data_IF_256660363857
#
_entry.id   IF_256660363857
#
_cell.length_a   1.000
_cell.length_b   1.000
_cell.length_c   1.000
_cell.angle_alpha   90.00
_cell.angle_beta   90.00
_cell.angle_gamma   90.00
#
_symmetry.space_group_name_H-M   'P 1'
#
loop_
_entity.id
_entity.type
_entity.pdbx_description
1 polymer ?
#
# COMPACT_ATOMS: atom_id res chain seq x y z
N UNK A 1 24.99 5.12 -21.32
CA UNK A 1 24.49 5.79 -20.07
C UNK A 1 23.57 5.04 -19.32
N UNK A 2 23.85 4.39 -17.99
CA UNK A 2 23.25 3.55 -17.29
C UNK A 2 21.87 4.27 -17.43
N UNK A 3 20.51 3.74 -17.31
CA UNK A 3 19.07 3.83 -16.91
C UNK A 3 19.03 4.75 -15.49
N UNK A 4 18.82 5.87 -15.28
CA UNK A 4 18.57 6.62 -13.73
C UNK A 4 17.18 5.68 -13.30
N UNK A 5 17.35 4.67 -13.52
CA UNK A 5 16.35 4.17 -12.51
C UNK A 5 16.04 3.89 -11.11
N UNK A 6 17.47 3.35 -10.74
CA UNK A 6 17.50 3.40 -9.15
C UNK A 6 17.49 4.46 -8.06
N UNK A 7 17.45 5.98 -9.09
CA UNK A 7 17.86 7.15 -8.01
C UNK A 7 16.12 7.26 -7.42
N UNK A 8 15.25 6.88 -8.60
CA UNK A 8 13.85 7.45 -8.05
C UNK A 8 13.37 6.45 -7.36
N UNK A 9 13.15 5.29 -7.11
CA UNK A 9 12.77 4.15 -6.34
C UNK A 9 13.20 4.19 -5.39
N UNK A 10 14.78 4.80 -5.20
CA UNK A 10 14.87 4.97 -3.73
C UNK A 10 14.48 6.06 -2.91
N UNK A 11 14.37 7.02 -3.52
CA UNK A 11 13.50 8.34 -2.91
C UNK A 11 12.26 7.70 -2.32
N UNK A 12 11.34 6.87 -3.40
CA UNK A 12 9.89 6.75 -3.17
C UNK A 12 10.19 5.48 -2.11
N UNK A 13 10.81 5.19 -1.69
CA UNK A 13 10.93 4.09 -0.37
C UNK A 13 11.54 4.76 0.62
N UNK A 14 12.34 5.57 0.32
CA UNK A 14 12.87 6.54 1.54
C UNK A 14 11.38 7.39 2.20
N UNK A 15 10.98 7.97 1.56
CA UNK A 15 9.25 8.66 1.39
C UNK A 15 8.73 7.73 2.44
N UNK A 16 8.39 6.46 2.20
CA UNK A 16 6.85 5.85 2.40
C UNK A 16 7.85 5.72 3.67
N UNK A 17 9.15 5.09 4.05
CA UNK A 17 10.15 4.84 5.53
C UNK A 17 9.55 5.88 6.43
N UNK A 18 10.15 7.45 6.22
CA UNK A 18 9.99 8.28 6.72
C UNK A 18 8.20 8.69 6.86
N UNK A 19 7.51 8.44 6.31
CA UNK A 19 5.87 8.11 6.20
C UNK A 19 5.76 7.75 7.59
N UNK A 20 6.04 6.21 7.76
CA UNK A 20 5.89 4.95 8.88
C UNK A 20 6.37 5.74 10.05
N UNK A 21 7.83 6.63 9.82
CA UNK A 21 8.40 6.88 11.10
C UNK A 21 7.89 7.63 12.23
N UNK A 22 7.38 8.90 11.03
CA UNK A 22 6.79 9.94 11.12
C UNK A 22 5.34 9.72 11.77
N UNK A 23 4.74 8.42 12.02
CA UNK A 23 3.45 8.51 12.07
C UNK A 23 2.50 9.20 10.92
N UNK A 24 2.72 9.44 9.80
CA UNK A 24 1.86 9.69 8.76
C UNK A 24 1.02 8.35 7.82
N UNK A 25 1.84 7.41 8.09
CA UNK A 25 1.42 6.41 7.60
C UNK A 25 1.15 5.13 8.57
N UNK A 26 -0.12 4.68 9.30
CA UNK A 26 0.10 3.81 10.04
C UNK A 26 -0.28 2.33 9.63
N UNK A 27 1.04 2.08 10.32
CA UNK A 27 1.93 0.64 9.72
C UNK A 27 0.88 -0.53 10.63
N UNK A 28 0.54 -1.62 9.96
CA UNK A 28 0.02 -2.56 10.82
C UNK A 28 0.55 -3.88 10.29
N UNK A 29 0.64 -4.79 10.95
CA UNK A 29 1.08 -6.40 10.27
C UNK A 29 0.00 -6.77 9.96
N UNK A 30 0.23 -7.94 8.51
CA UNK A 30 -0.91 -8.42 7.84
C UNK A 30 -1.50 -9.37 9.04
N UNK A 31 -1.04 -9.92 9.82
CA UNK A 31 -1.75 -10.79 10.69
C UNK A 31 -2.85 -10.03 11.91
N UNK A 32 -2.52 -8.75 11.67
CA UNK A 32 -3.70 -8.10 12.66
C UNK A 32 -5.11 -8.32 11.87
N UNK A 33 -4.90 -8.94 10.84
CA UNK A 33 -6.69 -8.71 9.60
C UNK A 33 -7.35 -10.59 9.85
N UNK A 34 -8.00 -10.30 10.10
CA UNK A 34 -9.45 -12.06 9.91
C UNK A 34 -10.08 -11.61 8.77
N UNK A 35 -10.94 -12.84 8.64
CA UNK A 35 -12.01 -12.98 7.65
C UNK A 35 -11.77 -12.63 6.10
N UNK A 36 -10.81 -12.42 6.08
CA UNK A 36 -10.40 -12.02 4.00
C UNK A 36 -11.55 -12.69 3.48
N UNK A 37 -12.51 -11.62 2.64
CA UNK A 37 -13.14 -12.28 1.54
C UNK A 37 -12.73 -11.39 0.48
N UNK A 38 -12.27 -11.73 -0.87
CA UNK A 38 -11.91 -11.32 -1.84
C UNK A 38 -13.62 -10.69 -3.04
N UNK A 39 -13.46 -9.38 -2.67
CA UNK A 39 -14.81 -8.77 -3.04
C UNK A 39 -14.75 -7.97 -4.29
N UNK A 40 -13.24 -8.23 -4.84
CA UNK A 40 -13.16 -7.20 -6.21
C UNK A 40 -11.61 -7.94 -6.59
N UNK A 41 -11.45 -7.86 -8.41
CA UNK A 41 -10.27 -8.20 -8.65
C UNK A 41 -10.21 -7.21 -10.24
N UNK A 42 -9.28 -6.75 -10.61
CA UNK A 42 -8.64 -6.25 -11.78
C UNK A 42 -7.77 -6.71 -12.19
N UNK A 43 -7.39 -6.15 -13.17
CA UNK A 43 -5.92 -6.37 -13.82
C UNK A 43 -4.86 -5.96 -13.25
N UNK A 44 -4.50 -5.16 -12.52
CA UNK A 44 -3.23 -5.07 -11.56
C UNK A 44 -3.42 -5.03 -10.06
N UNK A 45 -4.55 -5.24 -9.66
CA UNK A 45 -4.55 -5.62 -8.04
C UNK A 45 -5.84 -6.46 -7.87
N UNK A 46 -5.93 -6.71 -6.28
CA UNK A 46 -7.22 -7.46 -5.87
C UNK A 46 -7.66 -6.70 -4.73
N UNK A 47 -9.32 -6.53 -4.54
CA UNK A 47 -9.54 -5.94 -3.08
C UNK A 47 -10.15 -7.12 -2.24
N UNK A 48 -10.13 -7.13 -0.70
CA UNK A 48 -10.36 -8.22 0.44
C UNK A 48 -11.10 -7.19 1.02
N UNK A 49 -12.50 -7.53 1.30
CA UNK A 49 -13.00 -7.06 2.91
C UNK A 49 -11.97 -7.92 4.00
N UNK A 50 -11.97 -7.01 5.16
CA UNK A 50 -11.29 -7.93 6.39
C UNK A 50 -11.95 -7.01 7.52
N UNK A 51 -11.74 -7.79 8.50
CA UNK A 51 -11.69 -7.71 9.87
C UNK A 51 -10.90 -7.25 10.48
N UNK A 52 -10.75 -6.13 10.93
CA UNK A 52 -9.31 -5.95 12.06
C UNK A 52 -9.23 -6.47 13.03
N UNK A 53 -8.75 -7.50 13.85
CA UNK A 53 -8.77 -8.18 15.07
C UNK A 53 -9.05 -7.68 16.60
N UNK A 54 -8.88 -6.17 16.68
CA UNK A 54 -8.53 -5.54 17.62
C UNK A 54 -9.71 -4.75 18.20
N UNK A 55 -10.71 -4.36 16.83
CA UNK A 55 -11.79 -3.77 17.19
C UNK A 55 -13.32 -3.63 16.26
N UNK A 56 -12.79 -5.34 15.58
CA UNK A 56 -14.57 -5.85 15.12
C UNK A 56 -14.45 -4.47 13.59
N UNK A 57 -13.58 -3.68 13.07
CA UNK A 57 -13.78 -2.84 12.22
C UNK A 57 -13.67 -3.56 10.76
N UNK A 58 -14.87 -3.60 10.18
CA UNK A 58 -14.59 -3.66 8.48
C UNK A 58 -13.58 -3.01 7.83
N UNK A 59 -12.77 -3.64 7.04
CA UNK A 59 -12.22 -2.65 6.04
C UNK A 59 -11.95 -3.58 4.78
N UNK A 60 -11.52 -2.51 4.05
CA UNK A 60 -10.84 -3.07 2.72
C UNK A 60 -9.77 -2.95 2.37
N UNK A 61 -8.90 -4.04 1.95
CA UNK A 61 -7.70 -3.84 1.30
C UNK A 61 -7.25 -4.15 0.08
N UNK A 62 -7.01 -3.33 -0.18
CA UNK A 62 -6.46 -3.54 -2.04
C UNK A 62 -5.17 -3.80 -1.85
N UNK A 63 -4.76 -5.32 -2.65
CA UNK A 63 -3.80 -5.94 -2.80
C UNK A 63 -2.74 -5.43 -4.58
N UNK A 64 -2.12 -4.97 -4.53
CA UNK A 64 -1.79 -4.71 -5.71
C UNK A 64 -0.17 -5.46 -5.99
N UNK A 65 -0.30 -6.17 -7.45
CA UNK A 65 0.35 -6.83 -7.78
C UNK A 65 1.79 -6.84 -7.79
N UNK A 66 2.49 -7.88 -7.11
CA UNK A 66 4.40 -7.34 -7.48
C UNK A 66 4.84 -7.08 -9.06
N UNK A 67 5.08 -6.15 -9.38
CA UNK A 67 5.52 -6.16 -10.47
C UNK A 67 6.87 -4.99 -10.26
N UNK A 68 7.39 -4.59 -10.90
CA UNK A 68 8.89 -4.10 -11.13
C UNK A 68 8.22 -2.28 -10.82
N UNK A 69 7.02 -1.64 -10.89
CA UNK A 69 6.63 -0.38 -10.72
C UNK A 69 5.45 -0.32 -9.61
N UNK A 70 5.60 -1.40 -8.53
CA UNK A 70 4.73 -1.40 -7.20
C UNK A 70 4.21 -0.20 -6.21
N UNK A 71 6.21 0.30 -5.71
CA UNK A 71 6.38 1.32 -5.16
C UNK A 71 5.66 2.47 -5.54
N UNK A 72 5.78 2.52 -6.95
CA UNK A 72 5.13 3.95 -7.84
C UNK A 72 4.17 4.14 -7.92
N UNK A 73 3.28 2.77 -8.04
CA UNK A 73 1.64 2.25 -8.10
C UNK A 73 1.25 3.14 -6.52
N UNK A 74 1.63 2.44 -5.34
CA UNK A 74 1.15 3.02 -4.20
C UNK A 74 1.31 4.43 -3.94
N UNK A 75 3.03 5.01 -3.99
CA UNK A 75 2.73 6.40 -4.19
C UNK A 75 1.53 6.97 -4.77
N UNK A 76 1.87 6.74 -5.98
CA UNK A 76 0.65 7.49 -6.71
C UNK A 76 -0.99 7.05 -6.11
N UNK A 77 -1.26 5.93 -5.70
CA UNK A 77 -2.42 5.86 -4.82
C UNK A 77 -2.56 6.34 -3.62
N UNK A 78 -1.55 6.42 -3.02
CA UNK A 78 -1.84 7.25 -1.52
C UNK A 78 -1.59 8.79 -1.79
N UNK A 79 -0.35 9.77 -2.37
CA UNK A 79 -0.73 10.97 -2.90
C UNK A 79 -1.97 11.18 -3.78
N UNK A 80 -2.42 10.36 -4.46
CA UNK A 80 -3.39 11.35 -5.22
C UNK A 80 -5.02 10.91 -4.60
N UNK A 81 -4.77 10.29 -3.63
CA UNK A 81 -5.92 10.60 -2.65
C UNK A 81 -5.77 11.89 -1.09
N UNK A 82 -4.54 12.05 -1.23
CA UNK A 82 -3.91 13.40 -0.04
C UNK A 82 -4.14 14.31 -1.10
N UNK A 83 -5.09 14.62 -1.90
CA UNK A 83 -4.93 16.26 -2.21
C UNK A 83 -5.39 17.40 -1.20
N UNK A 84 -4.88 17.66 -0.66
CA UNK A 84 -5.50 18.74 0.32
C UNK A 84 -4.94 20.24 -0.41
#
# INVERSE_FOLDING_TARGET
MASNSGINEDKQIQWLENGIVENYINYYDYNEFKDFQCIGSGGFSKVYRATLKNSDTVIALKCIKNNNLFIKEIVNEVCSHIDI
#
